data_IF_980053875539
#
_entry.id   IF_980053875539
#
_cell.length_a   1.000
_cell.length_b   1.000
_cell.length_c   1.000
_cell.angle_alpha   90.00
_cell.angle_beta   90.00
_cell.angle_gamma   90.00
#
_symmetry.space_group_name_H-M   'P 1'
#
loop_
_entity.id
_entity.type
_entity.pdbx_description
1 polymer ?
#
# COMPACT_ATOMS: atom_id res chain seq x y z
N UNK A 1 -0.06 53.59 -57.54
CA UNK A 1 1.41 54.07 -57.12
C UNK A 1 0.98 53.03 -55.65
N UNK A 2 1.41 52.09 -54.71
CA UNK A 2 2.17 51.76 -53.90
C UNK A 2 2.15 49.77 -53.44
N UNK A 3 3.14 49.81 -52.88
CA UNK A 3 4.06 47.86 -53.00
C UNK A 3 4.19 48.01 -51.39
N UNK A 4 4.24 46.81 -51.20
CA UNK A 4 4.71 46.18 -49.44
C UNK A 4 3.57 45.57 -48.93
N UNK A 5 3.77 44.37 -48.13
CA UNK A 5 4.96 43.66 -48.17
C UNK A 5 4.80 42.19 -47.26
N UNK A 6 4.72 41.05 -48.09
CA UNK A 6 4.89 39.70 -47.56
C UNK A 6 6.16 39.21 -46.66
N UNK A 7 5.92 39.61 -45.38
CA UNK A 7 7.25 38.84 -44.72
C UNK A 7 7.04 39.02 -43.33
N UNK A 8 5.62 37.87 -42.35
CA UNK A 8 5.74 37.78 -41.17
C UNK A 8 5.75 36.37 -40.49
N UNK A 9 4.86 35.57 -42.16
CA UNK A 9 4.79 33.94 -41.35
C UNK A 9 5.46 32.85 -41.52
N UNK A 10 7.04 32.81 -42.08
CA UNK A 10 8.11 31.93 -41.99
C UNK A 10 8.77 31.85 -40.78
N UNK A 11 8.66 32.96 -39.93
CA UNK A 11 9.74 32.75 -39.05
C UNK A 11 9.19 31.86 -37.85
N UNK A 12 7.66 32.01 -37.42
CA UNK A 12 7.25 31.37 -36.16
C UNK A 12 7.16 30.22 -36.54
N UNK A 13 7.20 29.21 -37.42
CA UNK A 13 7.38 27.60 -38.09
C UNK A 13 8.65 27.30 -37.97
N UNK A 14 9.58 27.90 -38.19
CA UNK A 14 10.79 27.25 -37.77
C UNK A 14 11.12 27.43 -36.57
N UNK A 15 10.94 27.53 -35.30
CA UNK A 15 11.04 28.10 -34.12
C UNK A 15 10.36 27.11 -33.28
N UNK A 16 9.24 26.73 -33.48
CA UNK A 16 8.33 24.72 -33.23
C UNK A 16 9.36 23.65 -33.64
N UNK A 17 10.09 23.24 -34.39
CA UNK A 17 10.34 22.33 -35.08
C UNK A 17 11.85 22.27 -34.61
N UNK A 18 12.70 23.10 -33.90
CA UNK A 18 13.63 23.03 -32.90
C UNK A 18 13.13 22.44 -32.16
N UNK A 19 12.06 23.08 -31.22
CA UNK A 19 11.62 22.75 -29.83
C UNK A 19 11.24 21.14 -29.94
N UNK A 20 10.50 20.75 -31.30
CA UNK A 20 10.27 19.63 -31.18
C UNK A 20 11.58 18.53 -31.24
N UNK A 21 11.92 18.98 -32.04
CA UNK A 21 13.56 17.96 -32.66
C UNK A 21 14.53 17.92 -31.20
N UNK A 22 14.47 18.97 -29.96
CA UNK A 22 14.96 19.09 -28.93
C UNK A 22 14.22 17.73 -27.41
N UNK A 23 13.27 18.23 -28.24
CA UNK A 23 12.31 16.96 -26.99
C UNK A 23 12.41 16.00 -27.52
N UNK A 24 12.28 15.25 -28.95
CA UNK A 24 12.62 14.29 -28.98
C UNK A 24 14.35 13.66 -29.26
N UNK A 25 14.93 14.52 -29.00
CA UNK A 25 16.68 14.08 -28.64
C UNK A 25 16.81 13.78 -27.53
N UNK A 26 16.29 14.65 -26.13
CA UNK A 26 16.14 14.20 -24.64
C UNK A 26 15.20 12.62 -24.70
N UNK A 27 13.98 12.58 -25.38
CA UNK A 27 13.51 11.33 -25.54
C UNK A 27 14.28 10.41 -25.78
N UNK A 28 15.12 10.35 -26.43
CA UNK A 28 16.30 9.07 -27.55
C UNK A 28 17.21 8.91 -25.99
N UNK A 29 17.76 9.94 -25.50
CA UNK A 29 18.73 9.69 -24.24
C UNK A 29 18.32 9.05 -23.17
N UNK A 30 17.02 9.29 -22.52
CA UNK A 30 16.08 8.58 -21.80
C UNK A 30 15.96 7.21 -22.18
N UNK A 31 15.61 6.87 -23.31
CA UNK A 31 15.70 5.59 -23.66
C UNK A 31 16.66 4.79 -23.72
N UNK A 32 18.12 5.08 -24.76
CA UNK A 32 19.15 4.42 -24.16
C UNK A 32 19.70 3.92 -22.98
N UNK A 33 19.47 5.28 -21.63
CA UNK A 33 19.64 4.90 -20.46
C UNK A 33 18.87 3.72 -19.96
N UNK A 34 17.38 3.28 -20.42
CA UNK A 34 17.03 2.03 -20.07
C UNK A 34 17.56 0.96 -20.84
N UNK A 35 17.57 0.87 -21.82
CA UNK A 35 18.26 -0.28 -22.92
C UNK A 35 19.64 -0.38 -22.04
N UNK A 36 20.55 0.31 -21.81
CA UNK A 36 21.68 -0.20 -21.26
C UNK A 36 21.69 -0.73 -19.88
N UNK A 37 21.04 -0.18 -19.02
CA UNK A 37 20.48 -0.82 -17.74
C UNK A 37 19.61 -1.94 -17.64
N UNK A 38 19.04 -2.20 -18.45
CA UNK A 38 18.23 -3.85 -18.78
C UNK A 38 19.09 -4.67 -19.46
N UNK A 39 20.40 -3.87 -20.11
CA UNK A 39 21.28 -5.11 -20.55
C UNK A 39 22.35 -5.79 -19.71
N UNK A 40 22.50 -4.82 -18.65
CA UNK A 40 23.48 -4.78 -17.91
C UNK A 40 23.07 -5.66 -16.97
N UNK A 41 21.71 -5.49 -15.92
CA UNK A 41 20.66 -6.73 -15.46
C UNK A 41 20.28 -8.01 -16.12
N UNK A 42 20.33 -8.25 -17.54
CA UNK A 42 19.70 -9.44 -17.73
C UNK A 42 21.46 -10.26 -17.97
N UNK A 43 22.10 -9.71 -18.04
CA UNK A 43 23.66 -10.50 -18.03
C UNK A 43 24.44 -11.44 -16.68
N UNK A 44 23.94 -11.27 -15.86
CA UNK A 44 24.46 -12.11 -14.50
C UNK A 44 23.32 -13.07 -14.32
N UNK A 45 22.87 -14.11 -14.67
CA UNK A 45 23.01 -15.77 -14.30
C UNK A 45 22.90 -16.42 -16.11
N UNK A 46 23.47 -16.51 -16.39
CA UNK A 46 23.81 -18.15 -17.64
C UNK A 46 25.58 -18.34 -17.31
N UNK A 47 25.54 -19.63 -16.45
CA UNK A 47 26.57 -20.47 -17.31
C UNK A 47 26.74 -21.94 -16.18
N UNK A 48 26.49 -22.79 -16.34
CA UNK A 48 26.65 -24.47 -15.92
C UNK A 48 28.01 -24.67 -16.64
N UNK A 49 29.01 -25.38 -15.99
CA UNK A 49 29.68 -26.25 -15.98
C UNK A 49 30.85 -26.92 -17.40
N UNK A 50 31.93 -26.70 -17.29
CA UNK A 50 32.82 -27.82 -17.32
C UNK A 50 34.22 -27.08 -18.13
N UNK A 51 35.56 -27.16 -16.71
CA UNK A 51 37.04 -27.37 -17.08
C UNK A 51 37.77 -26.90 -18.22
N UNK A 52 39.08 -27.23 -18.51
CA UNK A 52 39.55 -26.35 -17.49
C UNK A 52 41.04 -25.62 -18.26
N UNK A 53 42.08 -25.06 -16.98
CA UNK A 53 43.41 -24.27 -17.18
C UNK A 53 43.50 -23.60 -18.49
N UNK A 54 43.96 -22.07 -18.22
CA UNK A 54 45.93 -21.55 -17.95
C UNK A 54 45.92 -20.47 -17.65
N UNK A 55 46.97 -20.23 -16.84
CA UNK A 55 47.54 -19.14 -16.67
C UNK A 55 47.81 -18.15 -17.51
N UNK A 56 47.40 -16.80 -16.87
CA UNK A 56 48.32 -15.67 -17.31
C UNK A 56 48.44 -14.83 -16.10
N UNK A 57 49.46 -14.33 -15.65
CA UNK A 57 49.76 -13.25 -14.50
C UNK A 57 49.58 -12.00 -15.02
N UNK A 58 49.09 -11.33 -14.83
CA UNK A 58 49.24 -9.16 -14.62
C UNK A 58 49.16 -9.02 -12.86
N UNK A 59 49.72 -8.31 -11.96
CA UNK A 59 49.65 -7.94 -10.71
C UNK A 59 49.41 -6.52 -11.08
N UNK A 60 48.43 -5.61 -10.69
CA UNK A 60 48.24 -4.78 -10.24
C UNK A 60 47.27 -4.17 -9.14
N UNK A 61 47.52 -4.02 -7.91
CA UNK A 61 47.67 -3.04 -6.48
C UNK A 61 45.96 -2.77 -6.09
N UNK A 62 45.18 -3.73 -5.57
CA UNK A 62 44.02 -2.90 -4.63
C UNK A 62 44.72 -3.12 -3.41
N UNK A 63 44.32 -1.48 -3.13
CA UNK A 63 43.85 -1.08 -2.02
C UNK A 63 42.49 -1.63 -0.85
N UNK A 64 43.20 -2.06 -0.52
CA UNK A 64 42.30 -3.03 0.64
C UNK A 64 41.17 -2.20 1.42
N UNK A 65 40.18 -2.48 0.45
CA UNK A 65 39.21 -1.32 1.36
C UNK A 65 38.40 -2.79 2.37
N UNK A 66 38.45 -2.70 3.63
CA UNK A 66 37.71 -3.36 4.64
C UNK A 66 36.48 -3.59 4.05
N UNK A 67 36.19 -5.03 3.82
CA UNK A 67 34.30 -5.32 3.71
C UNK A 67 34.25 -5.54 4.88
N UNK A 68 33.16 -4.79 5.06
CA UNK A 68 32.70 -5.42 6.10
C UNK A 68 32.09 -6.91 6.58
N UNK A 69 31.93 -7.96 7.36
CA UNK A 69 32.26 -8.70 7.42
C UNK A 69 30.70 -9.32 7.08
N UNK A 70 30.67 -10.45 6.05
CA UNK A 70 28.96 -10.93 5.46
C UNK A 70 27.77 -11.15 6.75
N UNK A 71 26.97 -10.24 6.60
CA UNK A 71 25.86 -10.86 7.53
C UNK A 71 25.38 -12.31 7.44
N UNK A 72 25.63 -13.05 8.45
CA UNK A 72 25.28 -14.66 8.48
C UNK A 72 24.25 -14.37 8.60
N UNK A 73 23.28 -15.00 6.71
CA UNK A 73 22.23 -14.79 6.25
C UNK A 73 21.29 -15.65 7.26
N UNK A 74 20.10 -15.01 8.54
CA UNK A 74 19.45 -15.32 9.45
C UNK A 74 18.25 -15.63 8.46
N UNK A 75 18.36 -17.79 8.60
CA UNK A 75 17.43 -18.14 7.75
C UNK A 75 16.05 -17.69 8.07
N UNK A 76 15.15 -17.61 7.01
CA UNK A 76 13.67 -17.27 6.82
C UNK A 76 12.94 -17.48 7.80
N UNK A 77 12.06 -17.07 8.45
CA UNK A 77 10.95 -17.27 9.40
C UNK A 77 10.39 -18.44 8.98
N UNK A 78 9.79 -18.36 7.70
CA UNK A 78 9.22 -19.42 6.72
C UNK A 78 9.92 -20.31 6.29
N UNK A 79 11.28 -20.78 6.12
CA UNK A 79 12.08 -22.01 5.58
C UNK A 79 11.35 -23.01 6.07
N UNK A 80 10.40 -23.48 6.56
CA UNK A 80 9.55 -24.65 7.06
C UNK A 80 8.44 -24.63 5.85
N UNK A 81 8.06 -23.41 4.88
CA UNK A 81 7.37 -23.86 3.83
C UNK A 81 7.38 -24.35 3.14
N UNK A 82 9.48 -24.64 2.83
CA UNK A 82 10.12 -25.31 1.64
C UNK A 82 9.60 -26.47 1.21
N UNK A 83 8.99 -26.35 -0.30
CA UNK A 83 8.46 -27.46 -1.21
C UNK A 83 6.86 -28.28 -0.88
N UNK A 84 6.33 -27.16 -0.02
CA UNK A 84 4.60 -26.82 0.08
C UNK A 84 4.23 -26.57 -0.67
N UNK A 85 2.71 -27.10 -1.06
CA UNK A 85 2.19 -26.33 -1.68
C UNK A 85 1.25 -25.78 -1.00
N UNK A 86 1.26 -24.07 -1.65
CA UNK A 86 -0.25 -23.24 -0.86
C UNK A 86 -0.92 -22.94 -2.01
N UNK A 87 -2.11 -22.97 -1.68
CA UNK A 87 -3.34 -22.67 -2.75
C UNK A 87 -3.47 -20.92 -1.77
N UNK A 88 -4.01 -19.76 -2.84
CA UNK A 88 -3.87 -18.32 -2.47
C UNK A 88 -5.17 -18.31 -3.53
N UNK A 89 -6.50 -17.78 -2.44
CA UNK A 89 -7.74 -17.62 -3.30
C UNK A 89 -8.00 -16.19 -3.35
N UNK A 90 -8.20 -15.29 -4.15
CA UNK A 90 -8.77 -14.04 -3.97
C UNK A 90 -9.85 -14.05 -5.17
N UNK A 91 -10.70 -12.73 -5.30
CA UNK A 91 -11.54 -12.91 -5.31
C UNK A 91 -12.04 -11.83 -6.90
N UNK A 92 -10.65 -10.84 -6.26
CA UNK A 92 -10.08 -10.12 -7.34
C UNK A 92 -8.80 -9.91 -7.70
N UNK A 93 -8.19 -9.44 -8.90
CA UNK A 93 -6.78 -9.02 -8.98
C UNK A 93 -6.33 -7.33 -9.07
N UNK A 94 -6.59 -6.80 -7.81
CA UNK A 94 -6.05 -5.93 -7.87
C UNK A 94 -4.65 -5.27 -7.27
N UNK A 95 -3.74 -3.99 -7.34
CA UNK A 95 -2.53 -3.76 -6.74
C UNK A 95 -3.25 -3.25 -5.57
N UNK A 96 -3.77 -3.10 -4.80
CA UNK A 96 -4.31 -2.67 -3.87
C UNK A 96 -5.21 -3.19 -2.48
N UNK A 97 -5.15 -3.02 -1.26
CA UNK A 97 -5.99 -3.60 -0.18
C UNK A 97 -5.46 -4.98 0.01
N UNK A 98 -6.43 -6.04 0.21
CA UNK A 98 -5.99 -7.34 0.16
C UNK A 98 -5.60 -8.49 -0.40
N UNK A 99 -5.71 -8.23 -1.95
CA UNK A 99 -5.02 -8.83 -3.13
C UNK A 99 -3.34 -8.20 -3.23
N UNK A 100 -3.19 -7.10 -2.56
CA UNK A 100 -1.75 -6.75 -2.66
C UNK A 100 -0.80 -7.56 -1.71
N UNK A 101 -1.51 -7.26 -0.52
CA UNK A 101 -1.28 -7.95 0.82
C UNK A 101 -1.05 -9.81 0.74
N UNK A 102 -1.84 -10.20 -0.09
CA UNK A 102 -2.22 -11.99 -0.70
C UNK A 102 -0.52 -11.90 -1.65
N UNK A 103 -0.35 -11.19 -2.27
CA UNK A 103 0.97 -10.66 -3.62
C UNK A 103 2.24 -11.11 -2.53
N UNK A 104 2.34 -10.03 -1.52
CA UNK A 104 3.45 -10.17 -1.00
C UNK A 104 3.96 -11.58 0.19
N UNK A 105 2.81 -12.23 0.41
CA UNK A 105 2.65 -13.43 1.13
C UNK A 105 3.22 -14.42 0.04
N UNK A 106 2.92 -14.53 -1.19
CA UNK A 106 3.00 -15.26 -2.50
C UNK A 106 4.67 -14.57 -2.64
N UNK A 107 5.07 -14.13 -2.77
CA UNK A 107 6.27 -13.42 -2.89
C UNK A 107 7.63 -14.33 -1.81
N UNK A 108 7.15 -14.16 -0.01
CA UNK A 108 8.01 -14.28 1.09
C UNK A 108 7.88 -16.19 1.19
N UNK A 109 6.43 -16.69 0.07
CA UNK A 109 6.41 -18.24 0.58
C UNK A 109 7.28 -18.63 -0.93
N UNK A 110 7.20 -17.90 -1.75
CA UNK A 110 8.53 -18.30 -3.00
C UNK A 110 9.82 -18.10 -2.90
N UNK A 111 10.10 -17.04 -2.13
CA UNK A 111 11.47 -16.61 -1.35
C UNK A 111 12.43 -17.59 -0.79
N UNK A 112 11.52 -18.58 -0.62
CA UNK A 112 11.68 -19.93 0.20
C UNK A 112 11.43 -21.23 0.26
N UNK A 113 11.14 -21.31 -1.64
CA UNK A 113 11.05 -22.43 -2.33
C UNK A 113 9.63 -23.26 -1.81
N UNK A 114 8.80 -22.30 -1.82
CA UNK A 114 7.44 -23.29 -1.43
C UNK A 114 6.46 -23.05 -2.85
N UNK A 115 5.80 -23.95 -3.50
CA UNK A 115 5.07 -23.83 -4.87
C UNK A 115 4.07 -23.38 -4.36
N UNK A 116 3.61 -22.17 -5.19
CA UNK A 116 2.56 -21.07 -4.90
C UNK A 116 1.51 -21.05 -6.22
N UNK A 117 0.25 -21.36 -5.65
CA UNK A 117 -0.66 -21.68 -6.76
C UNK A 117 -2.10 -20.41 -6.57
N UNK A 118 -2.27 -19.62 -7.66
CA UNK A 118 -3.11 -18.18 -7.51
C UNK A 118 -4.41 -18.80 -8.01
N UNK A 119 -5.60 -18.47 -7.23
CA UNK A 119 -6.64 -18.93 -8.23
C UNK A 119 -7.23 -17.29 -8.20
N UNK A 120 -8.06 -16.40 -8.81
CA UNK A 120 -8.97 -15.34 -9.04
C UNK A 120 -10.20 -15.72 -9.66
N UNK A 121 -11.68 -15.29 -8.94
CA UNK A 121 -12.88 -15.34 -9.61
C UNK A 121 -13.18 -14.36 -10.46
N UNK A 122 -12.78 -13.59 -10.45
CA UNK A 122 -12.54 -12.69 -11.59
C UNK A 122 -11.93 -12.67 -12.79
N UNK A 123 -12.33 -13.29 -14.27
CA UNK A 123 -11.43 -12.42 -14.95
C UNK A 123 -11.85 -11.12 -15.65
N UNK A 124 -10.85 -10.36 -15.86
CA UNK A 124 -10.99 -8.74 -15.93
C UNK A 124 -11.63 -8.78 -17.49
N UNK A 125 -13.14 -8.12 -18.00
CA UNK A 125 -13.57 -7.54 -18.56
C UNK A 125 -12.80 -7.11 -19.70
N UNK A 126 -11.36 -7.24 -20.58
CA UNK A 126 -10.77 -6.70 -21.18
C UNK A 126 -9.34 -6.29 -21.18
N UNK A 127 -8.28 -5.96 -21.80
CA UNK A 127 -6.87 -5.70 -21.18
C UNK A 127 -6.76 -4.58 -20.33
N UNK A 128 -6.80 -4.77 -19.39
CA UNK A 128 -6.64 -4.31 -17.98
C UNK A 128 -4.47 -4.41 -17.92
N UNK A 129 -4.22 -3.38 -18.33
CA UNK A 129 -2.77 -3.15 -18.74
C UNK A 129 -2.15 -3.36 -16.66
N UNK A 130 -3.19 -2.93 -15.56
CA UNK A 130 -2.48 -3.10 -14.58
C UNK A 130 -2.59 -4.98 -14.25
N UNK A 131 -3.33 -5.43 -14.60
CA UNK A 131 -3.48 -6.84 -14.16
C UNK A 131 -2.88 -7.86 -15.04
N UNK A 132 -2.43 -7.55 -16.12
CA UNK A 132 -1.82 -8.04 -17.47
C UNK A 132 0.02 -7.90 -16.78
N UNK A 133 0.06 -6.68 -15.92
CA UNK A 133 1.62 -6.27 -15.86
C UNK A 133 1.52 -7.36 -13.81
N UNK A 134 0.33 -7.41 -13.69
CA UNK A 134 0.57 -8.51 -12.19
C UNK A 134 0.59 -9.57 -12.61
N UNK A 135 -0.24 -10.26 -13.40
CA UNK A 135 -0.14 -11.73 -13.50
C UNK A 135 1.09 -12.14 -14.43
N UNK A 136 1.87 -11.15 -14.70
CA UNK A 136 3.69 -10.90 -15.19
C UNK A 136 4.51 -11.41 -14.18
N UNK A 137 4.29 -10.34 -12.98
CA UNK A 137 4.86 -10.13 -12.08
C UNK A 137 5.53 -11.25 -10.69
N UNK A 138 3.37 -11.82 -11.30
CA UNK A 138 3.65 -12.94 -10.07
C UNK A 138 3.95 -14.36 -11.10
N UNK A 139 3.99 -14.75 -12.32
CA UNK A 139 4.35 -15.75 -13.16
C UNK A 139 6.40 -15.32 -12.88
N UNK A 140 6.68 -14.05 -13.06
CA UNK A 140 8.17 -13.91 -13.19
C UNK A 140 8.76 -14.62 -11.72
N UNK A 141 8.39 -14.23 -10.62
CA UNK A 141 8.66 -14.74 -9.59
C UNK A 141 7.86 -16.64 -9.16
N UNK A 142 7.58 -17.45 -10.16
CA UNK A 142 7.54 -18.65 -9.88
C UNK A 142 5.87 -18.78 -9.29
N UNK A 143 5.30 -17.73 -9.11
CA UNK A 143 3.88 -18.14 -9.08
C UNK A 143 2.83 -18.05 -9.96
N UNK A 144 2.24 -19.58 -9.66
CA UNK A 144 1.26 -20.00 -10.54
C UNK A 144 -0.10 -19.50 -10.65
N UNK A 145 -0.96 -18.56 -11.70
CA UNK A 145 -2.04 -18.24 -12.29
C UNK A 145 -3.04 -18.88 -12.98
N UNK A 146 -3.55 -19.45 -12.38
CA UNK A 146 -5.21 -19.94 -12.96
C UNK A 146 -6.04 -19.30 -12.88
N UNK A 147 -7.33 -20.49 -13.84
CA UNK A 147 -8.75 -19.56 -13.51
C UNK A 147 -9.30 -20.62 -11.97
N UNK A 148 -10.14 -19.80 -11.40
CA UNK A 148 -10.83 -20.14 -10.16
C UNK A 148 -11.68 -21.34 -10.50
N UNK A 149 -12.19 -21.78 -11.81
CA UNK A 149 -13.36 -22.72 -11.77
C UNK A 149 -12.44 -23.77 -12.99
N UNK A 150 -12.86 -25.38 -12.81
CA UNK A 150 -12.81 -26.42 -12.98
C UNK A 150 -12.04 -27.32 -12.57
N UNK A 151 -11.48 -28.50 -13.01
CA UNK A 151 -10.92 -29.60 -12.61
C UNK A 151 -9.33 -29.36 -11.62
N UNK A 152 -8.23 -28.28 -11.79
CA UNK A 152 -7.57 -28.04 -12.21
C UNK A 152 -7.44 -27.45 -10.26
N UNK A 153 -8.49 -26.23 -10.42
CA UNK A 153 -8.97 -25.81 -9.12
C UNK A 153 -9.50 -26.76 -7.80
N UNK A 154 -9.63 -27.73 -8.30
CA UNK A 154 -10.55 -28.71 -7.01
C UNK A 154 -9.03 -29.45 -6.88
N UNK A 155 -8.59 -30.38 -7.94
CA UNK A 155 -6.98 -31.13 -7.50
C UNK A 155 -6.29 -30.08 -6.88
N UNK A 156 -6.42 -29.09 -7.33
CA UNK A 156 -4.56 -28.15 -6.42
C UNK A 156 -5.22 -27.94 -5.45
N UNK A 157 -6.65 -27.62 -4.99
CA UNK A 157 -7.22 -27.32 -3.41
C UNK A 157 -7.53 -28.55 -2.81
N UNK A 158 -7.73 -29.78 -3.29
CA UNK A 158 -7.20 -30.91 -2.43
C UNK A 158 -5.78 -31.71 -2.38
N UNK A 159 -5.47 -31.50 -2.85
CA UNK A 159 -3.44 -31.51 -2.70
C UNK A 159 -2.50 -30.71 -1.79
N UNK A 160 -3.46 -29.33 -2.12
CA UNK A 160 -2.47 -28.13 -1.18
C UNK A 160 -2.51 -28.80 0.45
N UNK A 161 -0.75 -28.05 0.87
CA UNK A 161 -0.68 -28.25 2.59
C UNK A 161 -1.52 -26.88 3.21
N UNK A 162 -1.46 -26.09 2.01
CA UNK A 162 -2.10 -24.82 2.89
C UNK A 162 -3.15 -24.04 1.87
N UNK A 163 -4.63 -23.65 2.29
CA UNK A 163 -5.53 -23.05 1.44
C UNK A 163 -5.67 -21.37 2.05
N UNK A 164 -5.25 -20.22 1.45
CA UNK A 164 -5.40 -19.25 2.27
C UNK A 164 -6.79 -18.62 1.45
N UNK A 165 -7.86 -18.07 2.01
CA UNK A 165 -8.84 -17.48 1.26
C UNK A 165 -8.29 -15.90 1.51
N UNK A 166 -8.30 -15.23 0.88
CA UNK A 166 -8.21 -13.76 1.01
C UNK A 166 -10.03 -12.85 1.06
N UNK A 167 -10.06 -12.45 1.92
CA UNK A 167 -11.12 -10.98 2.06
C UNK A 167 -12.27 -12.33 2.64
N UNK A 168 -13.29 -11.87 2.96
CA UNK A 168 -14.53 -12.79 3.42
C UNK A 168 -15.29 -13.16 2.19
N UNK A 169 -15.19 -12.52 1.13
CA UNK A 169 -15.63 -12.38 -0.32
C UNK A 169 -15.45 -14.00 -1.06
N UNK A 170 -14.08 -14.14 -0.81
CA UNK A 170 -13.68 -15.53 -1.09
C UNK A 170 -14.49 -16.63 -0.56
N UNK A 171 -15.16 -16.48 0.68
CA UNK A 171 -15.90 -17.76 1.16
C UNK A 171 -16.87 -18.89 -0.13
N UNK A 172 -17.37 -17.61 -1.10
CA UNK A 172 -17.93 -18.10 -1.94
C UNK A 172 -17.30 -19.02 -3.24
N UNK A 173 -16.28 -19.06 -3.50
CA UNK A 173 -15.53 -20.03 -4.08
C UNK A 173 -15.49 -21.25 -3.54
N UNK A 174 -15.54 -21.98 -2.24
CA UNK A 174 -16.03 -22.97 -1.73
C UNK A 174 -16.99 -23.79 -2.15
N UNK A 175 -18.29 -22.66 -2.04
CA UNK A 175 -19.44 -23.71 -2.45
C UNK A 175 -19.27 -23.77 -4.33
N UNK A 176 -18.67 -22.43 -4.88
CA UNK A 176 -19.22 -22.90 -6.06
C UNK A 176 -18.16 -23.89 -7.30
N UNK A 177 -17.22 -23.96 -6.22
CA UNK A 177 -16.16 -24.66 -6.94
C UNK A 177 -15.62 -26.03 -6.38
N UNK A 178 -15.51 -26.26 -4.93
CA UNK A 178 -15.21 -27.57 -4.45
C UNK A 178 -16.57 -27.98 -3.96
N UNK A 179 -17.91 -27.66 -3.90
CA UNK A 179 -19.19 -28.23 -3.86
C UNK A 179 -18.85 -29.37 -2.41
N UNK A 180 -19.06 -31.01 -3.16
CA UNK A 180 -18.94 -32.16 -2.16
C UNK A 180 -17.84 -31.94 -1.48
N UNK A 181 -16.49 -31.34 -2.31
CA UNK A 181 -15.07 -30.87 -1.43
C UNK A 181 -14.64 -30.35 -0.14
N UNK A 182 -15.74 -29.37 -0.17
CA UNK A 182 -15.64 -28.36 0.45
C UNK A 182 -14.62 -28.95 2.19
N UNK A 183 -15.72 -29.88 2.76
CA UNK A 183 -15.30 -30.77 4.45
C UNK A 183 -14.33 -31.18 4.18
N UNK A 184 -13.38 -31.78 2.93
CA UNK A 184 -11.95 -31.74 2.64
C UNK A 184 -10.96 -30.73 2.62
N UNK A 185 -11.41 -29.79 2.53
CA UNK A 185 -10.32 -28.33 2.35
C UNK A 185 -10.10 -28.22 3.56
N UNK A 186 -11.52 -27.64 4.05
CA UNK A 186 -11.54 -26.84 5.69
C UNK A 186 -10.89 -26.95 6.55
N UNK A 187 -10.10 -27.72 6.30
CA UNK A 187 -9.23 -28.01 7.69
C UNK A 187 -7.90 -27.58 7.42
N UNK A 188 -7.40 -27.11 6.10
CA UNK A 188 -6.61 -26.71 5.58
C UNK A 188 -6.94 -25.01 5.64
N UNK A 189 -7.71 -24.62 5.69
CA UNK A 189 -7.77 -23.05 4.81
C UNK A 189 -7.29 -22.23 6.03
N UNK A 190 -6.88 -21.66 6.14
CA UNK A 190 -6.74 -19.95 6.97
C UNK A 190 -7.15 -19.02 6.54
N UNK A 191 -7.97 -18.85 6.91
CA UNK A 191 -8.96 -16.94 6.48
C UNK A 191 -8.47 -15.95 6.58
N UNK A 192 -7.33 -15.20 5.63
CA UNK A 192 -7.04 -13.79 5.98
C UNK A 192 -8.19 -12.47 5.83
N UNK A 193 -8.72 -11.89 6.66
CA UNK A 193 -9.56 -11.31 6.45
C UNK A 193 -8.63 -9.81 6.51
N UNK A 194 -9.09 -8.96 5.96
CA UNK A 194 -8.81 -7.26 5.47
C UNK A 194 -9.61 -6.21 6.06
N UNK A 195 -11.01 -6.67 6.38
CA UNK A 195 -11.94 -5.68 6.00
C UNK A 195 -12.69 -5.76 7.10
N UNK A 196 -12.92 -4.11 7.36
CA UNK A 196 -14.02 -3.45 8.43
C UNK A 196 -15.46 -3.15 8.01
N UNK A 197 -15.97 -3.96 7.17
CA UNK A 197 -16.71 -4.17 6.23
C UNK A 197 -18.18 -4.84 6.86
N UNK A 198 -19.21 -4.33 7.35
CA UNK A 198 -20.74 -5.33 7.70
C UNK A 198 -20.93 -5.64 6.54
N UNK A 199 -21.11 -5.40 5.34
CA UNK A 199 -21.89 -5.63 4.10
C UNK A 199 -21.19 -7.17 3.37
N UNK A 200 -19.84 -7.16 3.75
CA UNK A 200 -18.81 -8.26 3.19
C UNK A 200 -18.95 -9.49 3.65
N UNK A 201 -19.54 -9.39 5.46
CA UNK A 201 -19.52 -10.42 6.57
C UNK A 201 -21.22 -11.21 6.06
N UNK A 202 -21.63 -11.45 5.34
CA UNK A 202 -23.14 -12.57 5.03
C UNK A 202 -22.86 -13.56 5.56
N UNK A 203 -24.08 -14.33 5.88
CA UNK A 203 -24.13 -15.98 5.54
C UNK A 203 -23.29 -16.72 4.55
N UNK A 204 -23.94 -16.62 3.69
CA UNK A 204 -23.18 -17.27 2.46
C UNK A 204 -21.94 -17.12 2.16
N UNK A 205 -21.16 -16.12 2.16
CA UNK A 205 -19.78 -15.81 2.37
C UNK A 205 -18.91 -16.36 3.14
N UNK A 206 -19.69 -16.24 4.85
CA UNK A 206 -18.87 -16.71 5.75
C UNK A 206 -19.60 -17.85 6.58
N UNK A 207 -20.52 -19.20 6.19
CA UNK A 207 -20.92 -20.02 6.81
C UNK A 207 -19.96 -21.17 7.06
N UNK A 208 -18.61 -21.21 6.11
CA UNK A 208 -17.53 -21.95 6.82
C UNK A 208 -16.89 -21.73 7.50
N UNK A 209 -16.59 -20.21 7.90
CA UNK A 209 -15.44 -19.80 8.87
C UNK A 209 -15.72 -20.92 9.98
N UNK A 210 -16.79 -21.00 10.80
CA UNK A 210 -15.85 -22.01 12.04
C UNK A 210 -15.67 -23.31 12.14
N UNK A 211 -15.26 -23.93 10.36
CA UNK A 211 -14.93 -25.00 10.45
C UNK A 211 -13.21 -24.65 9.52
N UNK A 212 -12.51 -23.93 9.07
CA UNK A 212 -11.42 -23.79 9.07
C UNK A 212 -10.26 -23.71 10.28
N UNK A 213 -8.99 -23.92 9.58
CA UNK A 213 -8.12 -24.04 10.28
C UNK A 213 -7.94 -22.87 11.45
N UNK A 214 -8.01 -22.20 10.92
CA UNK A 214 -7.91 -20.38 11.64
C UNK A 214 -8.19 -19.40 10.60
N UNK A 215 -8.38 -18.30 11.41
CA UNK A 215 -8.64 -17.14 11.11
C UNK A 215 -7.22 -16.10 10.87
N UNK A 216 -6.76 -15.21 10.06
CA UNK A 216 -5.86 -14.15 10.12
C UNK A 216 -6.52 -12.55 9.93
N UNK A 217 -5.97 -11.88 10.82
CA UNK A 217 -6.80 -10.31 10.65
C UNK A 217 -5.98 -9.06 10.65
N UNK A 218 -5.58 -8.95 10.38
CA UNK A 218 -4.87 -7.39 10.35
C UNK A 218 -4.29 -6.33 11.78
N UNK A 219 -5.51 -6.67 12.31
CA UNK A 219 -5.16 -5.79 13.86
C UNK A 219 -6.26 -6.70 15.28
N UNK A 220 -6.20 -6.25 16.06
CA UNK A 220 -6.78 -6.58 17.35
C UNK A 220 -8.15 -6.13 17.91
N UNK A 221 -8.27 -4.73 17.79
CA UNK A 221 -9.90 -4.23 17.45
C UNK A 221 -10.44 -4.75 16.38
N UNK A 222 -9.77 -4.81 14.99
CA UNK A 222 -10.67 -5.80 13.90
C UNK A 222 -11.31 -7.14 14.54
N UNK A 223 -10.23 -7.83 14.90
CA UNK A 223 -10.54 -9.48 15.20
C UNK A 223 -11.53 -9.70 16.46
N UNK A 224 -11.50 -8.87 17.25
CA UNK A 224 -12.62 -8.34 18.52
C UNK A 224 -14.12 -8.14 18.10
N UNK A 225 -13.90 -6.98 16.72
CA UNK A 225 -15.52 -6.60 16.56
C UNK A 225 -15.48 -7.57 15.77
N UNK A 226 -15.25 -8.71 15.08
CA UNK A 226 -15.53 -9.78 14.05
C UNK A 226 -15.82 -10.96 15.30
N UNK A 227 -14.91 -11.24 16.09
CA UNK A 227 -15.40 -12.23 17.23
C UNK A 227 -17.01 -12.11 17.46
N UNK A 228 -17.06 -10.56 18.19
CA UNK A 228 -18.24 -10.02 18.32
C UNK A 228 -19.42 -10.15 17.73
N UNK A 229 -19.60 -9.39 16.53
CA UNK A 229 -20.51 -9.05 15.24
C UNK A 229 -20.59 -10.66 14.45
N UNK A 230 -19.45 -11.10 14.31
CA UNK A 230 -20.37 -12.70 13.70
C UNK A 230 -20.95 -13.52 14.81
N UNK A 231 -20.71 -13.68 15.87
CA UNK A 231 -21.48 -14.41 17.38
C UNK A 231 -23.06 -13.39 17.12
N UNK A 232 -22.97 -12.38 17.27
CA UNK A 232 -24.25 -11.50 17.85
C UNK A 232 -25.24 -11.71 16.62
N UNK A 233 -24.77 -11.10 15.21
CA UNK A 233 -25.75 -11.13 13.80
C UNK A 233 -25.83 -12.43 13.10
N UNK A 234 -24.86 -13.60 12.90
CA UNK A 234 -25.18 -14.67 12.33
C UNK A 234 -24.84 -15.82 12.97
N UNK A 235 -24.34 -15.94 14.49
CA UNK A 235 -24.53 -16.99 14.91
C UNK A 235 -23.42 -18.03 14.48
N UNK A 236 -22.49 -17.38 14.32
CA UNK A 236 -21.32 -18.16 13.68
C UNK A 236 -20.46 -17.94 14.83
N UNK A 237 -19.74 -18.71 15.19
CA UNK A 237 -18.41 -18.67 15.99
C UNK A 237 -16.90 -18.43 15.37
N UNK A 238 -16.26 -17.67 15.60
CA UNK A 238 -15.21 -17.57 14.88
C UNK A 238 -13.96 -18.53 15.02
N UNK A 239 -13.41 -19.23 14.33
CA UNK A 239 -12.32 -20.17 14.55
C UNK A 239 -11.13 -19.70 15.08
N UNK A 240 -10.01 -20.15 15.97
CA UNK A 240 -8.59 -19.69 16.47
C UNK A 240 -8.47 -18.35 15.23
N UNK A 241 -8.53 -17.19 16.38
CA UNK A 241 -8.32 -16.02 15.22
C UNK A 241 -6.86 -15.13 15.55
N UNK A 242 -6.12 -15.24 14.74
CA UNK A 242 -4.53 -14.61 14.73
C UNK A 242 -4.30 -12.96 14.48
N UNK A 243 -3.88 -12.67 15.07
CA UNK A 243 -3.61 -11.32 14.77
C UNK A 243 -1.94 -10.85 14.32
N UNK A 244 -2.19 -10.57 12.57
CA UNK A 244 -0.82 -10.15 12.14
C UNK A 244 -0.82 -8.82 11.69
N UNK A 245 -0.55 -8.04 12.29
CA UNK A 245 -0.02 -6.69 11.86
C UNK A 245 0.78 -6.41 10.63
N UNK A 246 0.45 -5.93 9.80
CA UNK A 246 1.38 -5.75 8.40
C UNK A 246 2.78 -4.79 8.48
N UNK A 247 3.41 -4.91 7.58
CA UNK A 247 4.84 -4.64 7.95
C UNK A 247 5.11 -3.68 6.59
N UNK A 248 5.59 -2.56 6.92
CA UNK A 248 6.38 -1.77 5.60
C UNK A 248 7.52 -2.61 5.38
N UNK A 249 7.22 -2.56 3.84
CA UNK A 249 8.82 -3.32 2.66
C UNK A 249 9.88 -2.43 2.45
N UNK A 250 11.09 -3.72 2.17
CA UNK A 250 12.22 -2.72 2.33
C UNK A 250 12.46 -1.97 1.93
N UNK A 251 11.94 -1.85 -0.10
CA UNK A 251 11.86 -0.61 -0.86
C UNK A 251 11.33 0.40 -0.44
N UNK A 252 10.61 0.63 0.19
CA UNK A 252 9.77 1.04 1.26
C UNK A 252 10.88 2.55 2.18
N UNK A 253 11.29 1.47 3.21
CA UNK A 253 12.38 2.13 3.78
C UNK A 253 13.16 2.45 3.40
N UNK A 254 13.80 1.66 2.29
CA UNK A 254 15.28 2.63 1.59
C UNK A 254 15.15 3.74 1.14
N UNK A 255 13.63 3.84 0.69
CA UNK A 255 13.73 5.22 0.09
C UNK A 255 13.18 6.41 1.13
N UNK A 256 12.55 5.96 2.80
CA UNK A 256 12.49 6.80 3.54
C UNK A 256 13.60 7.25 4.51
N UNK A 257 14.73 6.46 4.33
CA UNK A 257 15.71 6.58 5.33
C UNK A 257 16.83 7.02 4.09
N UNK A 258 16.94 7.34 2.73
CA UNK A 258 17.76 7.65 1.64
C UNK A 258 17.15 9.82 1.73
N UNK A 259 18.17 10.19 2.63
CA UNK A 259 17.81 11.69 2.56
C UNK A 259 17.36 12.83 1.26
N UNK A 260 18.48 11.83 0.34
CA UNK A 260 18.27 12.68 -1.15
C UNK A 260 17.37 12.31 -1.79
N UNK A 261 16.54 11.03 -1.98
CA UNK A 261 15.75 10.60 -2.85
C UNK A 261 14.67 11.48 -2.00
N UNK A 262 14.02 11.45 -0.57
CA UNK A 262 13.25 11.90 0.03
C UNK A 262 12.97 13.27 -0.55
N UNK A 263 14.35 14.35 -0.65
CA UNK A 263 14.35 15.71 -1.01
C UNK A 263 14.21 15.83 -2.35
N UNK A 264 14.78 15.32 -3.24
CA UNK A 264 14.33 15.16 -4.53
C UNK A 264 12.83 14.85 -5.07
N UNK A 265 11.82 13.89 -3.99
CA UNK A 265 11.05 13.40 -4.29
C UNK A 265 9.91 14.68 -3.87
N UNK A 266 10.22 15.17 -2.91
CA UNK A 266 9.58 16.26 -1.74
C UNK A 266 9.40 17.52 -3.09
N UNK A 267 10.59 17.45 -3.11
CA UNK A 267 10.70 19.17 -4.45
C UNK A 267 9.66 18.74 -6.10
N UNK A 268 9.92 18.34 -6.76
CA UNK A 268 9.03 17.53 -7.34
C UNK A 268 8.07 17.57 -7.30
N UNK A 269 6.85 16.55 -6.28
CA UNK A 269 5.74 16.70 -5.66
C UNK A 269 5.72 18.22 -5.76
N UNK A 270 6.24 19.19 -4.72
CA UNK A 270 5.76 20.20 -4.15
C UNK A 270 5.34 21.43 -5.55
N UNK A 271 6.76 21.18 -6.28
CA UNK A 271 6.46 22.07 -7.64
C UNK A 271 5.35 21.62 -8.44
N UNK A 272 4.98 20.20 -8.77
CA UNK A 272 3.95 19.71 -9.31
C UNK A 272 2.50 20.67 -8.46
N UNK A 273 2.53 20.50 -7.53
CA UNK A 273 1.18 21.36 -6.62
C UNK A 273 1.11 22.64 -6.63
N UNK A 274 2.26 23.13 -6.96
CA UNK A 274 2.56 24.83 -6.88
C UNK A 274 2.79 25.08 -5.77
N UNK A 275 3.12 24.89 -4.79
CA UNK A 275 3.86 24.66 -3.19
C UNK A 275 4.44 25.04 -2.95
N UNK A 276 4.59 26.06 -2.02
CA UNK A 276 6.62 26.14 -1.62
C UNK A 276 6.90 25.32 -0.65
N UNK A 277 8.48 25.76 -0.25
CA UNK A 277 9.13 24.34 0.41
C UNK A 277 8.88 24.41 2.19
N UNK A 278 8.33 26.38 2.47
CA UNK A 278 8.30 26.38 3.79
C UNK A 278 6.65 26.22 4.21
N UNK A 279 5.82 25.95 2.70
CA UNK A 279 4.57 25.49 3.28
C UNK A 279 4.18 24.30 3.90
N UNK A 280 3.19 23.82 4.84
CA UNK A 280 2.90 22.69 5.61
C UNK A 280 1.84 21.73 4.89
N UNK A 281 1.94 20.77 4.61
CA UNK A 281 0.83 20.14 3.98
C UNK A 281 0.69 18.74 4.53
N UNK A 282 -0.88 19.05 4.65
CA UNK A 282 -1.62 17.66 5.90
C UNK A 282 -2.33 16.86 4.45
N UNK A 283 -2.33 15.74 4.39
CA UNK A 283 -2.68 14.79 3.20
C UNK A 283 -3.36 13.42 3.87
N UNK A 284 -4.65 13.31 3.00
CA UNK A 284 -5.37 11.66 2.98
C UNK A 284 -5.02 11.22 1.70
N UNK A 285 -4.06 9.78 1.90
CA UNK A 285 -3.54 9.21 1.14
C UNK A 285 -4.75 7.94 0.96
N UNK A 286 -5.73 7.67 0.27
CA UNK A 286 -6.82 6.85 0.08
C UNK A 286 -7.60 6.90 -0.93
N UNK A 287 -7.89 5.62 -1.14
CA UNK A 287 -9.57 5.91 -2.10
C UNK A 287 -10.39 6.96 -2.01
N UNK A 288 -11.14 7.65 -2.80
CA UNK A 288 -11.61 8.37 -2.49
C UNK A 288 -13.45 7.99 -2.28
N UNK A 289 -13.52 8.14 -1.17
CA UNK A 289 -15.32 7.69 -0.65
C UNK A 289 -15.93 8.19 0.92
N UNK A 290 -16.78 8.07 0.95
CA UNK A 290 -17.43 8.36 2.21
C UNK A 290 -16.90 7.75 3.59
N UNK A 291 -16.77 6.45 3.49
CA UNK A 291 -15.86 5.81 4.50
C UNK A 291 -14.67 6.25 4.79
N UNK A 292 -14.04 6.74 3.89
CA UNK A 292 -12.57 7.36 4.03
C UNK A 292 -12.49 8.82 4.74
N UNK A 293 -13.79 10.03 4.51
CA UNK A 293 -13.74 10.87 5.61
C UNK A 293 -13.02 12.70 4.93
N UNK A 294 -12.79 12.07 3.70
CA UNK A 294 -12.47 12.97 2.95
C UNK A 294 -12.85 14.60 3.21
N UNK A 295 -14.31 14.29 3.41
CA UNK A 295 -15.09 15.71 3.45
C UNK A 295 -15.41 16.33 4.96
N UNK A 296 -15.06 15.38 5.95
CA UNK A 296 -14.96 16.00 6.79
C UNK A 296 -13.55 16.13 7.38
N UNK A 297 -12.47 16.07 6.64
CA UNK A 297 -11.17 16.60 6.36
C UNK A 297 -11.23 17.93 5.98
N UNK A 298 -11.74 18.02 4.68
CA UNK A 298 -11.39 19.59 4.23
C UNK A 298 -12.48 20.50 5.35
N UNK A 299 -13.62 19.69 6.06
CA UNK A 299 -14.39 21.04 7.09
C UNK A 299 -13.22 21.21 8.25
N UNK A 300 -12.40 19.99 8.48
CA UNK A 300 -11.77 20.32 9.53
C UNK A 300 -10.74 21.72 9.45
N UNK A 301 -10.54 20.94 8.23
CA UNK A 301 -9.19 21.45 7.54
C UNK A 301 -9.67 23.57 7.57
N UNK A 302 -10.88 23.54 6.88
CA UNK A 302 -11.45 25.02 6.70
C UNK A 302 -11.52 25.79 8.34
N UNK A 303 -12.14 25.00 8.99
CA UNK A 303 -12.06 25.54 10.66
C UNK A 303 -10.85 25.66 10.60
N UNK A 304 -9.72 24.61 10.76
CA UNK A 304 -8.33 25.46 11.00
C UNK A 304 -7.55 26.48 10.43
N UNK A 305 -8.30 26.75 9.15
CA UNK A 305 -7.96 28.16 8.75
C UNK A 305 -8.78 29.16 9.07
N UNK A 306 -9.63 29.61 9.63
CA UNK A 306 -10.66 29.98 10.73
C UNK A 306 -10.23 30.18 11.97
N UNK A 307 -9.70 29.32 13.01
CA UNK A 307 -8.64 29.18 13.86
C UNK A 307 -7.70 30.16 13.81
N UNK A 308 -6.82 29.85 12.74
CA UNK A 308 -5.62 30.44 12.78
C UNK A 308 -5.87 32.13 12.43
N UNK A 309 -6.92 32.42 11.49
CA UNK A 309 -6.86 33.90 11.02
C UNK A 309 -7.66 34.80 12.32
N UNK A 310 -8.68 34.35 13.07
CA UNK A 310 -8.93 34.93 14.41
C UNK A 310 -8.50 34.69 15.34
N UNK A 311 -7.06 33.75 15.81
CA UNK A 311 -6.37 33.89 17.09
C UNK A 311 -5.54 34.68 16.76
N UNK A 312 -5.29 35.48 15.44
CA UNK A 312 -3.89 35.93 14.77
C UNK A 312 -2.71 34.97 14.80
N UNK A 313 -2.69 33.81 14.53
CA UNK A 313 -1.32 32.72 14.77
C UNK A 313 -0.89 33.20 13.60
N UNK A 314 0.64 33.35 13.92
CA UNK A 314 1.78 32.81 13.03
C UNK A 314 2.26 31.74 12.82
N UNK A 315 1.33 31.35 11.82
CA UNK A 315 1.69 29.81 11.18
C UNK A 315 2.27 30.05 9.60
N UNK A 316 2.86 28.93 9.00
CA UNK A 316 3.44 28.75 7.68
C UNK A 316 2.49 28.76 6.40
N UNK A 317 2.31 28.77 5.39
CA UNK A 317 0.65 28.81 4.69
C UNK A 317 0.28 27.43 4.88
N UNK A 318 -0.93 26.73 5.68
CA UNK A 318 -1.35 25.36 5.61
C UNK A 318 -1.81 24.83 4.02
N UNK A 319 -1.93 23.43 3.72
CA UNK A 319 -2.45 23.20 2.57
C UNK A 319 -3.00 21.52 2.52
N UNK A 320 -4.15 21.53 2.60
CA UNK A 320 -4.66 20.05 2.08
C UNK A 320 -4.73 19.51 1.36
N UNK A 321 -4.03 18.52 1.08
CA UNK A 321 -3.60 17.19 -0.27
C UNK A 321 -5.28 16.05 -0.28
N UNK A 322 -5.54 15.43 -1.28
CA UNK A 322 -6.20 14.37 -1.06
C UNK A 322 -5.61 13.73 -2.17
N UNK A 323 -4.71 12.74 -1.97
CA UNK A 323 -4.17 12.03 -2.72
C UNK A 323 -5.40 10.39 -2.97
N UNK A 324 -5.33 10.60 -4.18
CA UNK A 324 -6.79 9.09 -4.49
C UNK A 324 -8.06 9.52 -5.28
N UNK A 325 -7.87 10.58 -5.74
CA UNK A 325 -8.83 11.42 -6.31
C UNK A 325 -9.12 10.43 -7.87
N UNK A 326 -10.45 10.13 -8.78
CA UNK A 326 -10.42 9.37 -10.06
C UNK A 326 -10.74 10.93 -10.67
N UNK A 327 -10.14 11.78 -11.25
CA UNK A 327 -10.34 12.91 -12.12
C UNK A 327 -11.20 12.38 -13.69
N UNK A 328 -10.93 11.10 -13.72
CA UNK A 328 -12.21 10.66 -15.04
C UNK A 328 -13.38 10.22 -14.64
N UNK A 329 -13.42 9.89 -13.03
CA UNK A 329 -14.99 9.79 -13.04
C UNK A 329 -15.37 10.78 -11.97
N UNK A 330 -16.22 11.38 -12.05
CA UNK A 330 -17.14 12.51 -11.39
C UNK A 330 -18.28 11.17 -10.21
N UNK A 331 -17.36 10.67 -9.10
CA UNK A 331 -18.14 10.58 -8.58
C UNK A 331 -19.25 11.70 -7.73
N UNK A 332 -20.39 11.28 -7.68
CA UNK A 332 -21.60 12.34 -6.51
C UNK A 332 -20.56 12.56 -5.21
N UNK A 333 -19.73 11.83 -4.45
CA UNK A 333 -19.09 11.92 -3.34
C UNK A 333 -17.68 13.16 -4.09
N UNK A 334 -17.20 12.57 -4.91
CA UNK A 334 -16.42 14.04 -5.39
C UNK A 334 -16.94 14.59 -6.19
N UNK A 335 -18.15 15.14 -6.42
CA UNK A 335 -18.33 16.20 -6.52
C UNK A 335 -18.93 17.27 -5.54
N UNK A 336 -19.44 16.68 -4.63
CA UNK A 336 -19.90 17.24 -2.62
C UNK A 336 -18.32 17.67 -2.50
N UNK A 337 -17.21 17.18 -2.30
CA UNK A 337 -16.50 17.56 -2.23
C UNK A 337 -15.59 18.61 -2.42
N UNK A 338 -15.66 18.35 -3.72
CA UNK A 338 -15.27 19.98 -4.64
C UNK A 338 -16.06 20.98 -4.98
N UNK A 339 -17.54 20.89 -4.36
CA UNK A 339 -18.66 22.09 -4.39
C UNK A 339 -18.14 22.43 -2.95
N UNK A 340 -17.85 21.65 -1.84
CA UNK A 340 -17.66 22.71 -0.73
C UNK A 340 -16.02 23.21 -0.87
N UNK A 341 -14.68 22.78 -1.45
CA UNK A 341 -13.70 23.59 -1.87
C UNK A 341 -14.22 24.58 -1.95
N UNK A 342 -14.93 24.89 -3.31
CA UNK A 342 -15.40 25.88 -4.02
C UNK A 342 -16.31 27.21 -3.30
N UNK A 343 -17.45 26.59 -2.79
CA UNK A 343 -18.18 27.41 -1.67
C UNK A 343 -17.36 27.92 -0.89
N UNK A 344 -16.44 27.32 0.02
CA UNK A 344 -15.55 27.47 0.79
C UNK A 344 -14.63 28.95 0.18
N UNK A 345 -14.57 29.19 -0.80
CA UNK A 345 -13.14 29.80 -1.77
C UNK A 345 -11.87 29.30 -1.32
N UNK A 346 -11.46 28.30 -1.22
CA UNK A 346 -10.18 27.39 -0.62
C UNK A 346 -9.50 26.68 -1.98
N UNK A 347 -10.08 26.99 -2.91
CA UNK A 347 -9.53 26.28 -4.25
C UNK A 347 -7.82 26.30 -4.04
N UNK A 348 -7.13 27.49 -3.50
CA UNK A 348 -5.86 28.25 -3.58
C UNK A 348 -4.95 26.64 -2.45
N UNK A 349 -5.69 26.61 -1.58
CA UNK A 349 -4.61 25.72 -0.79
C UNK A 349 -5.52 24.01 -0.37
N UNK A 350 -6.58 23.46 -1.74
CA UNK A 350 -6.95 22.06 -1.42
C UNK A 350 -6.16 21.61 -3.12
N UNK A 351 -5.63 20.43 -3.35
CA UNK A 351 -5.21 20.06 -3.80
C UNK A 351 -5.25 18.89 -4.32
N UNK A 352 -6.12 18.19 -5.27
CA UNK A 352 -6.87 16.80 -5.76
C UNK A 352 -5.49 16.23 -6.71
N UNK A 353 -5.58 15.18 -5.96
CA UNK A 353 -4.18 14.33 -7.23
C UNK A 353 -4.79 12.86 -7.65
N UNK A 354 -4.80 12.52 -8.61
CA UNK A 354 -4.96 11.12 -9.35
C UNK A 354 -4.68 10.01 -8.06
N UNK A 355 -5.57 8.98 -8.04
CA UNK A 355 -4.93 7.81 -7.54
C UNK A 355 -3.62 7.14 -8.53
N UNK A 356 -3.05 6.52 -7.07
CA UNK A 356 -1.50 6.66 -7.48
C UNK A 356 -0.91 4.91 -6.74
N UNK A 357 -0.80 4.21 -7.41
CA UNK A 357 0.48 3.31 -6.62
C UNK A 357 1.59 3.58 -6.37
N UNK A 358 2.38 4.36 -6.35
CA UNK A 358 3.45 5.13 -6.19
C UNK A 358 3.09 6.22 -4.95
N UNK A 359 2.93 5.58 -3.98
CA UNK A 359 3.06 6.44 -2.37
C UNK A 359 3.94 7.32 -1.87
N UNK A 360 5.22 6.75 -1.90
CA UNK A 360 6.14 7.25 -1.63
C UNK A 360 6.75 8.76 -1.94
N UNK A 361 6.40 9.42 -3.35
CA UNK A 361 6.45 10.81 -3.41
C UNK A 361 5.71 11.60 -2.68
N UNK A 362 4.44 11.13 -2.34
CA UNK A 362 3.59 12.03 -2.15
C UNK A 362 3.60 11.96 -0.12
N UNK A 363 4.20 10.77 0.06
CA UNK A 363 4.83 10.84 1.69
C UNK A 363 5.99 11.84 1.80
N UNK A 364 7.17 11.81 1.02
CA UNK A 364 8.14 12.72 1.19
C UNK A 364 7.61 14.10 1.02
N UNK A 365 6.40 14.36 0.35
CA UNK A 365 6.47 15.85 0.14
C UNK A 365 5.29 16.58 1.27
N UNK A 366 4.81 15.45 2.27
CA UNK A 366 3.75 16.13 3.37
C UNK A 366 4.82 16.32 4.83
N UNK A 367 3.73 16.94 5.15
CA UNK A 367 4.52 16.99 6.70
C UNK A 367 3.84 16.36 7.55
N UNK A 368 2.17 16.02 7.59
CA UNK A 368 1.24 15.61 8.22
C UNK A 368 0.07 14.61 7.60
N UNK A 369 0.37 12.98 7.97
CA UNK A 369 -0.62 12.57 7.05
C UNK A 369 -1.69 12.69 8.33
N UNK A 370 -2.87 12.60 7.43
CA UNK A 370 -4.18 12.50 8.19
C UNK A 370 -5.47 11.20 7.91
N UNK A 371 -5.13 10.40 8.58
CA UNK A 371 -5.96 9.48 8.39
C UNK A 371 -7.48 9.50 8.93
N UNK A 372 -8.34 9.65 8.19
CA UNK A 372 -9.49 10.45 8.19
C UNK A 372 -10.54 8.60 7.89
N UNK A 373 -10.54 7.74 8.23
CA UNK A 373 -11.44 6.66 7.91
C UNK A 373 -12.30 7.01 9.36
N UNK A 374 -13.87 6.83 8.66
CA UNK A 374 -15.30 6.90 9.33
C UNK A 374 -15.46 5.81 9.61
N UNK A 375 -16.61 5.97 10.71
CA UNK A 375 -17.43 4.57 10.94
C UNK A 375 -16.97 3.89 11.97
N UNK A 376 -16.32 2.57 11.28
CA UNK A 376 -15.82 1.61 12.33
C UNK A 376 -14.18 1.81 12.05
N UNK A 377 -13.90 3.06 11.35
CA UNK A 377 -12.33 2.73 10.89
C UNK A 377 -11.73 2.08 9.81
N UNK A 378 -10.18 1.75 9.53
CA UNK A 378 -9.25 1.05 8.95
C UNK A 378 -9.25 -0.11 9.88
N UNK A 379 -9.07 -1.58 9.04
CA UNK A 379 -8.57 -2.68 9.63
C UNK A 379 -7.68 -2.83 10.19
N UNK A 380 -6.23 -2.30 9.80
CA UNK A 380 -4.94 -1.94 10.02
C UNK A 380 -4.61 -0.42 9.90
N UNK A 381 -4.25 0.25 8.81
CA UNK A 381 -4.47 1.30 8.08
C UNK A 381 -2.87 1.49 7.39
N UNK A 382 -2.46 0.54 6.42
CA UNK A 382 -1.17 0.34 5.90
C UNK A 382 -0.32 2.06 6.36
N UNK A 383 -1.16 2.26 5.05
CA UNK A 383 -0.69 4.09 5.00
C UNK A 383 -0.18 4.80 6.07
N UNK A 384 -0.61 4.38 7.12
CA UNK A 384 -0.31 4.96 8.68
C UNK A 384 1.05 4.39 9.24
N UNK A 385 1.57 3.90 9.12
CA UNK A 385 3.11 2.93 9.40
C UNK A 385 3.37 3.78 7.77
N UNK A 386 3.52 3.29 6.72
CA UNK A 386 4.01 3.80 5.51
C UNK A 386 4.53 5.35 5.93
N UNK A 387 3.50 6.22 6.44
CA UNK A 387 3.90 7.96 6.77
C UNK A 387 4.65 7.64 7.89
N UNK A 388 4.71 6.88 9.16
CA UNK A 388 5.58 6.66 10.21
C UNK A 388 7.06 6.46 9.28
N UNK A 389 7.16 5.77 8.32
CA UNK A 389 8.32 5.37 7.80
C UNK A 389 8.89 6.87 7.42
N UNK A 390 8.22 7.39 6.86
CA UNK A 390 8.56 8.98 6.59
C UNK A 390 9.32 9.87 7.30
N UNK A 391 8.81 9.83 8.91
CA UNK A 391 8.91 10.29 10.24
C UNK A 391 7.66 11.39 10.57
N UNK A 392 6.63 11.21 9.66
CA UNK A 392 5.42 12.45 9.76
C UNK A 392 4.73 11.66 10.94
N UNK A 393 4.13 12.83 11.56
CA UNK A 393 3.23 12.56 12.65
C UNK A 393 1.99 12.02 12.07
N UNK A 394 0.85 11.45 12.36
CA UNK A 394 -0.31 11.19 12.19
C UNK A 394 -1.63 11.63 12.73
N UNK A 395 -2.31 12.25 12.42
CA UNK A 395 -3.71 12.57 12.78
C UNK A 395 -5.04 11.74 12.38
N UNK A 396 -5.44 10.72 13.04
CA UNK A 396 -5.97 9.75 12.70
C UNK A 396 -7.27 9.83 13.52
N UNK A 397 -8.37 9.17 12.95
CA UNK A 397 -9.36 8.69 13.75
C UNK A 397 -9.44 7.33 14.43
N UNK A 398 -9.96 8.08 15.90
CA UNK A 398 -9.81 6.74 17.18
C UNK A 398 -10.68 5.60 16.83
N UNK A 399 -10.41 4.90 15.52
CA UNK A 399 -11.17 3.76 15.63
C UNK A 399 -10.46 2.84 14.97
N UNK A 400 -10.87 1.51 14.75
CA UNK A 400 -10.66 0.40 14.17
C UNK A 400 -8.54 -0.15 14.06
N UNK A 401 -7.84 -0.32 13.40
CA UNK A 401 -6.20 -0.50 13.37
C UNK A 401 -5.66 0.69 13.61
N UNK A 402 -6.13 1.92 13.58
CA UNK A 402 -5.60 3.41 13.51
C UNK A 402 -5.42 3.76 14.66
N UNK A 403 -6.01 3.42 15.34
CA UNK A 403 -6.06 3.40 17.32
C UNK A 403 -4.62 2.51 18.39
N UNK A 404 -4.38 1.63 17.44
CA UNK A 404 -3.48 0.68 17.50
C UNK A 404 -2.64 1.22 17.20
N UNK A 405 -2.08 1.92 16.42
CA UNK A 405 -1.15 1.78 15.59
C UNK A 405 -0.53 3.24 16.18
N UNK A 406 -1.61 4.44 16.13
CA UNK A 406 -1.09 5.45 16.70
C UNK A 406 -1.08 5.72 17.97
N UNK A 407 0.03 6.35 18.79
CA UNK A 407 0.56 6.13 20.39
C UNK A 407 -0.45 7.89 20.53
N UNK A 408 -1.56 8.22 20.71
CA UNK A 408 -1.86 9.22 21.17
C UNK A 408 -1.11 10.15 22.20
N UNK A 409 -0.41 11.34 21.44
CA UNK A 409 -0.04 12.42 22.26
C UNK A 409 1.80 12.40 21.81
N UNK A 410 1.79 11.06 21.42
CA UNK A 410 3.37 10.69 21.61
C UNK A 410 3.80 10.52 19.93
N UNK A 411 2.75 9.97 18.86
CA UNK A 411 3.68 9.39 17.48
C UNK A 411 2.37 10.26 16.66
N UNK A 412 1.46 10.91 16.95
CA UNK A 412 0.52 11.74 16.68
C UNK A 412 -1.02 11.90 17.56
N UNK A 413 -1.99 12.22 16.65
CA UNK A 413 -3.13 12.54 17.52
C UNK A 413 -4.14 11.77 17.01
N UNK A 414 -5.12 11.59 18.16
CA UNK A 414 -6.67 10.88 17.91
C UNK A 414 -7.59 11.48 18.26
N UNK A 415 -8.15 11.56 16.93
CA UNK A 415 -9.92 12.34 17.54
C UNK A 415 -10.86 11.21 16.96
N UNK A 416 -12.32 11.66 17.37
CA UNK A 416 -13.47 10.84 17.09
C UNK A 416 -14.04 10.46 15.94
N UNK A 417 -14.67 9.83 15.53
CA UNK A 417 -15.24 9.67 14.55
C UNK A 417 -16.19 10.43 13.97
N UNK A 418 -16.93 10.88 12.33
CA UNK A 418 -17.89 11.66 12.23
C UNK A 418 -18.18 13.24 12.51
N UNK A 419 -18.97 13.53 12.76
CA UNK A 419 -19.09 15.90 13.25
C UNK A 419 -18.33 15.73 14.07
N UNK A 420 -18.24 14.86 15.36
CA UNK A 420 -17.73 15.28 16.64
C UNK A 420 -16.22 15.11 16.40
N UNK A 421 -15.39 14.50 15.27
CA UNK A 421 -14.00 14.62 15.11
C UNK A 421 -14.02 15.70 14.34
N UNK A 422 -14.26 16.71 13.97
CA UNK A 422 -14.54 17.79 13.01
C UNK A 422 -13.56 19.12 14.02
N UNK A 423 -14.39 19.23 14.46
CA UNK A 423 -13.36 20.45 15.65
C UNK A 423 -12.28 19.82 16.41
N UNK A 424 -11.98 18.75 16.89
CA UNK A 424 -10.68 18.08 17.13
C UNK A 424 -9.44 17.81 16.65
N UNK A 425 -9.81 17.28 15.01
CA UNK A 425 -8.96 17.46 13.66
C UNK A 425 -8.07 19.03 13.69
N UNK A 426 -9.31 19.88 13.40
CA UNK A 426 -9.03 21.36 13.42
C UNK A 426 -8.19 21.91 14.13
N UNK A 427 -8.50 21.64 15.58
CA UNK A 427 -7.42 22.07 16.78
C UNK A 427 -5.95 21.50 16.09
N UNK A 428 -6.14 19.60 16.54
CA UNK A 428 -4.78 19.24 15.86
C UNK A 428 -3.97 19.62 15.06
N UNK A 429 -5.08 19.52 13.38
CA UNK A 429 -4.00 20.60 12.36
C UNK A 429 -3.29 22.01 12.63
N UNK A 430 -3.61 22.83 13.90
CA UNK A 430 -3.54 23.97 14.34
C UNK A 430 -2.67 23.91 15.01
N UNK A 431 -2.51 23.20 16.09
CA UNK A 431 -1.59 22.74 16.84
C UNK A 431 -0.23 22.12 15.86
N UNK A 432 -0.25 20.92 15.26
CA UNK A 432 0.91 20.70 14.29
C UNK A 432 1.53 21.67 13.15
N UNK A 433 0.61 22.62 12.96
CA UNK A 433 0.93 23.84 12.43
C UNK A 433 1.92 24.82 12.96
N UNK A 434 1.76 25.18 14.30
CA UNK A 434 2.01 26.21 15.25
C UNK A 434 3.05 25.52 15.45
N UNK A 435 3.22 24.30 16.20
CA UNK A 435 4.49 24.13 17.12
C UNK A 435 5.56 22.89 15.82
N UNK A 436 6.57 23.06 15.19
CA UNK A 436 7.64 22.60 14.48
C UNK A 436 7.87 21.51 15.26
N UNK A 437 8.42 21.81 16.35
CA UNK A 437 9.22 20.94 17.20
C UNK A 437 8.44 19.72 17.76
N UNK A 438 7.05 19.50 17.76
CA UNK A 438 6.26 18.69 18.52
C UNK A 438 6.19 17.98 17.20
N UNK A 439 5.76 18.71 15.46
CA UNK A 439 5.84 17.72 14.67
C UNK A 439 6.33 17.10 14.29
N UNK A 440 7.99 17.37 14.42
CA UNK A 440 9.11 16.54 14.21
C UNK A 440 9.22 15.26 15.40
N UNK A 441 9.11 15.55 16.36
CA UNK A 441 9.58 14.67 17.64
C UNK A 441 8.49 13.56 17.41
N UNK A 442 7.29 14.08 17.01
CA UNK A 442 5.97 13.26 17.30
C UNK A 442 6.84 12.21 15.85
N UNK A 443 6.83 12.70 14.78
CA UNK A 443 7.63 12.07 13.30
C UNK A 443 8.57 11.03 14.16
N UNK A 444 9.33 11.47 14.58
CA UNK A 444 10.62 10.84 14.80
C UNK A 444 10.01 9.53 15.60
N UNK A 445 9.36 9.52 16.79
CA UNK A 445 8.57 8.32 17.70
C UNK A 445 8.03 7.56 16.87
N UNK A 446 7.21 7.87 15.74
CA UNK A 446 6.03 7.66 14.57
C UNK A 446 7.48 6.35 13.83
N UNK A 447 8.27 6.64 13.62
CA UNK A 447 9.42 6.14 12.63
C UNK A 447 10.32 5.13 13.48
N UNK A 448 10.66 5.85 15.07
CA UNK A 448 10.92 4.13 15.87
C UNK A 448 10.12 3.13 16.62
N UNK A 449 8.83 3.43 16.50
CA UNK A 449 7.89 2.70 16.49
C UNK A 449 7.71 1.63 15.26
N UNK A 450 8.33 2.20 13.93
CA UNK A 450 7.78 1.32 13.12
C UNK A 450 9.06 0.04 12.76
N UNK A 451 10.40 0.57 13.30
CA UNK A 451 11.13 -0.16 13.04
C UNK A 451 11.34 -1.02 14.17
N UNK A 452 10.39 -0.91 15.48
CA UNK A 452 10.48 -2.20 16.47
C UNK A 452 9.59 -3.15 16.10
N UNK A 453 8.46 -2.50 15.39
CA UNK A 453 7.34 -3.32 15.31
C UNK A 453 6.13 -3.59 14.13
N UNK A 454 6.68 -2.52 12.87
CA UNK A 454 6.02 -2.84 11.66
C UNK A 454 6.68 -3.16 10.66
N UNK A 455 8.10 -3.67 10.60
CA UNK A 455 8.92 -3.91 9.33
C UNK A 455 8.30 -5.31 8.70
N UNK A 456 8.48 -5.53 7.59
CA UNK A 456 7.90 -6.64 7.12
C UNK A 456 8.78 -8.11 7.57
N UNK A 457 9.87 -8.04 8.13
CA UNK A 457 10.43 -8.98 8.82
C UNK A 457 9.59 -9.70 10.12
N UNK A 458 9.20 -8.30 11.01
CA UNK A 458 8.09 -8.73 12.16
C UNK A 458 6.78 -9.44 11.39
N UNK A 459 5.89 -8.59 10.03
CA UNK A 459 4.96 -9.55 9.74
C UNK A 459 5.52 -11.30 9.32
N UNK A 460 6.59 -11.50 8.64
CA UNK A 460 6.72 -12.43 8.28
C UNK A 460 7.11 -13.52 9.72
N UNK A 461 7.49 -12.90 10.52
CA UNK A 461 7.81 -13.88 12.18
C UNK A 461 6.30 -14.00 12.67
N UNK A 462 5.39 -13.53 12.47
CA UNK A 462 4.20 -13.44 13.40
C UNK A 462 3.33 -14.54 11.58
N UNK A 463 3.57 -14.14 10.79
CA UNK A 463 2.67 -15.08 9.86
C UNK A 463 3.67 -16.64 9.64
N UNK A 464 4.06 -16.66 10.19
CA UNK A 464 5.50 -18.21 10.26
C UNK A 464 4.34 -18.76 11.56
N UNK A 465 4.60 -18.16 12.75
CA UNK A 465 4.05 -18.52 13.87
C UNK A 465 2.46 -19.13 13.88
N UNK A 466 1.62 -18.06 12.99
CA UNK A 466 0.39 -18.58 12.36
C UNK A 466 0.55 -19.74 11.88
N UNK A 467 1.23 -20.02 10.56
CA UNK A 467 1.61 -20.91 9.67
C UNK A 467 1.65 -22.52 9.82
N UNK A 468 2.65 -22.12 11.40
CA UNK A 468 2.83 -23.70 11.85
C UNK A 468 1.74 -24.46 12.58
N UNK A 469 0.97 -23.12 12.90
CA UNK A 469 0.28 -23.81 14.40
C UNK A 469 -1.56 -24.17 13.12
N UNK A 470 -1.63 -23.55 11.98
CA UNK A 470 -2.50 -23.91 11.32
C UNK A 470 -2.10 -25.61 10.09
N UNK A 471 -0.99 -25.69 9.89
CA UNK A 471 -0.28 -26.76 9.68
C UNK A 471 -0.45 -28.07 10.47
N UNK A 472 -0.03 -27.90 11.48
CA UNK A 472 0.11 -28.95 12.76
C UNK A 472 -1.41 -29.02 13.13
N UNK A 473 -2.67 -28.13 12.69
CA UNK A 473 -4.03 -28.63 12.79
C UNK A 473 -4.38 -29.59 11.36
N UNK A 474 -4.18 -29.28 9.85
CA UNK A 474 -4.61 -29.82 8.89
C UNK A 474 -3.52 -30.96 8.98
N UNK A 475 -3.01 -31.74 9.53
CA UNK A 475 -2.23 -33.21 9.62
C UNK A 475 -3.31 -33.76 10.70
N UNK A 476 -3.84 -33.28 11.22
CA UNK A 476 -5.19 -34.03 12.16
C UNK A 476 -6.69 -34.32 11.66
#
# INVERSE_FOLDING_TARGET
MAKQSTGFSTLCFQKKRWLLLLLAMLSISTAVAFIIRAAYDSSCDRQHFDAPVKDNRFQSTEKTKERAPPQIGVASPLSFMKSKLVLLVSHELSLSGGPLLLMELAFLLRGVGAEVCWITNQKPSGTDEVIYNLENKMLDRGVQVFSSKGQEAIDTALKADLVVLNTAVAGKWLDAVLNKDVPRVLPKVLWWIHEMRGHYFKLDYVKHLPFVAGSMIDSHVTAEYWENRTQERLKIKMPKTYVVHLGNSKELMDVAEDSVAKRVLREHVRESLGVRNDDILFAAINSVSRGKGQDLFLRSFYESLQLIKEKKLQVPSIHAVIVGSDMSVQTKFETEIRDFVAQKKIQHRVHFVNKTLTVAPYLAAIDVLVQNSQGRGECFGRITIEAMAFQLPVLGTAAGGTAEIVVNGSTGFLHPAGKEGVSPLATNIVKLATHVEKRLTMGKRGYERVKQMFLERHMADRIAGVLKQVLQKGNR
#
